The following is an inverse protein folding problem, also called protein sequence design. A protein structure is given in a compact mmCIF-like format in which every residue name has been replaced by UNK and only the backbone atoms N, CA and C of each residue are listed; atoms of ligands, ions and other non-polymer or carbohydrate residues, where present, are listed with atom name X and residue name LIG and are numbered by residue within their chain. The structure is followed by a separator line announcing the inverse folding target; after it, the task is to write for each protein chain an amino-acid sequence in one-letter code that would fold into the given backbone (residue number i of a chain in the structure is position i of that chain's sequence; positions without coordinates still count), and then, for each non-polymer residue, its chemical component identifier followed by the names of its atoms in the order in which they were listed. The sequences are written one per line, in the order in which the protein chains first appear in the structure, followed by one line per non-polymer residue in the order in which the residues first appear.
data_IF_896423946588
#
_entry.id   IF_896423946588
#
_cell.length_a   1.000
_cell.length_b   1.000
_cell.length_c   1.000
_cell.angle_alpha   90.00
_cell.angle_beta   90.00
_cell.angle_gamma   90.00
#
_symmetry.space_group_name_H-M   'P 1'
#
loop_
_entity.id
_entity.type
_entity.pdbx_description
1 polymer ?
#
# COMPACT_ATOMS: atom_id res chain seq x y z
N UNK A 1 -27.69 -22.79 -16.66
CA UNK A 1 -26.27 -21.82 -16.73
C UNK A 1 -26.65 -20.63 -17.14
N UNK A 2 -27.18 -19.72 -15.87
CA UNK A 2 -27.13 -18.64 -16.14
C UNK A 2 -28.64 -17.93 -15.19
N UNK A 3 -27.80 -17.46 -14.04
CA UNK A 3 -27.87 -16.64 -13.17
C UNK A 3 -26.31 -15.48 -12.26
N UNK A 4 -26.33 -14.77 -13.37
CA UNK A 4 -25.63 -13.36 -12.72
C UNK A 4 -27.11 -12.25 -13.21
N UNK A 5 -27.69 -12.28 -12.18
CA UNK A 5 -28.39 -11.00 -12.44
C UNK A 5 -27.83 -9.66 -13.14
N UNK A 6 -28.41 -8.72 -13.85
CA UNK A 6 -27.98 -7.88 -14.45
C UNK A 6 -27.11 -6.98 -12.89
N UNK A 7 -28.26 -6.91 -12.06
CA UNK A 7 -27.95 -6.58 -10.74
C UNK A 7 -26.66 -6.97 -10.48
N UNK A 8 -26.15 -8.10 -10.12
CA UNK A 8 -25.16 -8.77 -9.22
C UNK A 8 -23.95 -8.51 -10.04
N UNK A 9 -23.67 -8.34 -11.95
CA UNK A 9 -22.75 -7.89 -12.45
C UNK A 9 -22.16 -6.32 -12.21
N UNK A 10 -23.35 -5.68 -12.42
CA UNK A 10 -23.47 -4.56 -11.11
C UNK A 10 -23.01 -4.11 -10.31
N UNK A 11 -23.36 -4.60 -9.22
CA UNK A 11 -22.93 -4.88 -7.56
C UNK A 11 -21.42 -5.14 -7.69
N UNK A 12 -20.55 -6.35 -8.49
CA UNK A 12 -19.73 -6.59 -8.75
C UNK A 12 -18.12 -5.41 -9.06
N UNK A 13 -18.90 -4.72 -10.37
CA UNK A 13 -18.72 -4.21 -10.92
C UNK A 13 -18.24 -2.36 -9.58
N UNK A 14 -19.06 -2.32 -9.50
CA UNK A 14 -19.44 -1.16 -8.37
C UNK A 14 -18.18 -1.88 -7.21
N UNK A 15 -18.19 -2.80 -6.66
CA UNK A 15 -17.54 -2.92 -5.60
C UNK A 15 -15.99 -3.14 -5.82
N UNK A 16 -15.49 -3.92 -7.34
CA UNK A 16 -14.15 -3.57 -7.61
C UNK A 16 -13.92 -2.22 -7.83
N UNK A 17 -14.77 -1.23 -8.57
CA UNK A 17 -14.17 -0.24 -8.51
C UNK A 17 -14.17 0.85 -7.37
N UNK A 18 -14.80 1.02 -6.00
CA UNK A 18 -14.59 1.32 -5.30
C UNK A 18 -13.32 0.56 -4.53
N UNK A 19 -12.83 -0.62 -4.39
CA UNK A 19 -11.29 -1.32 -4.47
C UNK A 19 -10.65 -0.70 -5.40
N UNK A 20 -11.26 -0.58 -6.20
CA UNK A 20 -9.76 -0.18 -7.30
C UNK A 20 -9.44 1.46 -6.94
N UNK A 21 -10.13 2.14 -6.71
CA UNK A 21 -9.97 3.36 -6.40
C UNK A 21 -9.20 3.79 -5.60
N UNK A 22 -9.75 3.19 -3.89
CA UNK A 22 -9.06 3.08 -2.97
C UNK A 22 -7.25 2.81 -2.84
N UNK A 23 -6.78 1.70 -3.76
CA UNK A 23 -5.82 0.98 -3.79
C UNK A 23 -5.02 1.67 -4.50
N UNK A 24 -5.69 2.52 -5.79
CA UNK A 24 -4.94 3.72 -6.42
C UNK A 24 -4.38 4.68 -5.43
N UNK A 25 -5.51 4.93 -4.66
CA UNK A 25 -5.12 6.25 -3.58
C UNK A 25 -4.56 5.88 -2.38
N UNK A 26 -4.16 4.72 -2.00
CA UNK A 26 -3.03 3.85 -1.29
C UNK A 26 -1.91 3.52 -2.04
N UNK A 27 -1.97 3.51 -3.48
CA UNK A 27 -0.51 3.00 -4.29
C UNK A 27 -0.04 4.42 -4.45
N UNK A 28 -0.44 5.25 -4.80
CA UNK A 28 -0.25 6.79 -4.56
C UNK A 28 0.58 7.14 -4.04
N UNK A 29 0.76 7.26 -2.86
CA UNK A 29 0.80 7.36 -1.28
C UNK A 29 2.52 7.66 -1.54
N UNK A 30 3.13 8.20 -1.31
CA UNK A 30 4.91 7.84 -1.33
C UNK A 30 5.44 6.33 -0.18
N UNK A 31 4.78 6.19 0.00
CA UNK A 31 4.86 5.19 0.90
C UNK A 31 6.14 3.87 0.23
N UNK A 32 7.19 3.24 1.28
CA UNK A 32 8.33 2.41 0.43
C UNK A 32 7.45 1.07 0.27
N UNK A 33 7.83 0.30 -0.99
CA UNK A 33 7.31 -1.15 -1.17
C UNK A 33 6.14 -0.96 -2.21
N UNK A 34 5.05 0.44 -2.07
CA UNK A 34 4.35 0.51 -2.88
C UNK A 34 4.68 1.44 -4.37
N UNK A 35 3.78 0.77 -5.30
CA UNK A 35 3.84 1.40 -6.55
C UNK A 35 4.04 3.33 -6.25
N UNK A 36 3.75 3.82 -5.97
CA UNK A 36 3.86 5.24 -5.92
C UNK A 36 4.99 5.72 -5.05
N UNK A 37 5.83 4.95 -4.17
CA UNK A 37 6.86 5.07 -3.49
C UNK A 37 8.26 4.99 -4.60
N UNK A 38 7.88 3.77 -5.32
CA UNK A 38 9.02 3.45 -6.20
C UNK A 38 8.77 5.08 -7.39
N UNK A 39 7.97 5.43 -7.51
CA UNK A 39 7.29 6.56 -8.70
C UNK A 39 8.31 7.73 -8.04
N UNK A 40 7.80 7.94 -7.10
CA UNK A 40 8.67 9.59 -6.17
C UNK A 40 10.28 9.33 -6.00
N UNK A 41 11.03 8.09 -5.65
CA UNK A 41 11.95 7.88 -5.95
C UNK A 41 12.74 8.13 -7.27
N UNK A 42 12.68 7.67 -8.35
CA UNK A 42 12.62 7.77 -9.73
C UNK A 42 12.61 9.59 -10.28
N UNK A 43 11.62 10.04 -9.87
CA UNK A 43 11.09 11.59 -9.68
C UNK A 43 12.14 12.45 -9.16
N UNK A 44 11.83 11.76 -7.83
CA UNK A 44 13.46 12.47 -6.93
C UNK A 44 14.78 12.49 -7.46
N UNK A 45 15.07 11.21 -8.51
CA UNK A 45 16.06 11.10 -9.42
C UNK A 45 16.23 12.03 -10.26
N UNK A 46 15.13 12.37 -11.23
CA UNK A 46 15.05 13.20 -12.41
C UNK A 46 15.02 14.37 -11.65
N UNK A 47 14.41 14.84 -10.74
CA UNK A 47 14.17 16.30 -10.39
C UNK A 47 15.56 16.86 -9.38
N UNK A 48 16.34 15.73 -8.86
CA UNK A 48 18.18 15.95 -8.15
C UNK A 48 18.61 15.59 -9.34
N UNK A 49 18.40 15.47 -10.48
CA UNK A 49 19.87 15.12 -11.52
C UNK A 49 20.98 14.32 -10.91
N UNK A 50 20.75 13.62 -9.77
CA UNK A 50 21.51 12.84 -9.41
C UNK A 50 21.04 11.54 -9.11
N UNK A 51 21.82 9.98 -9.99
CA UNK A 51 21.81 8.95 -9.64
C UNK A 51 21.84 8.45 -7.95
N UNK A 52 20.42 8.31 -7.67
CA UNK A 52 20.25 7.69 -6.21
C UNK A 52 20.81 6.03 -6.83
N UNK A 53 22.27 5.40 -5.76
CA UNK A 53 22.43 4.08 -5.59
C UNK A 53 21.64 3.32 -5.60
N UNK A 54 21.35 2.29 -6.16
CA UNK A 54 20.17 1.51 -6.15
C UNK A 54 20.40 0.43 -4.87
N UNK A 55 21.46 0.24 -4.18
CA UNK A 55 22.15 0.16 -2.87
C UNK A 55 20.85 0.77 -2.18
N UNK A 56 21.02 1.88 -2.15
CA UNK A 56 20.47 2.88 -1.11
C UNK A 56 19.08 2.57 -1.21
N UNK A 57 18.53 2.35 -2.05
CA UNK A 57 17.09 2.53 -2.78
C UNK A 57 16.54 1.42 -1.58
N UNK A 58 17.15 0.24 -2.36
CA UNK A 58 17.08 -0.85 -1.71
C UNK A 58 16.87 -1.20 -0.43
N UNK A 59 18.10 -0.50 0.37
CA UNK A 59 18.25 -0.57 1.81
C UNK A 59 17.09 0.17 2.49
N UNK A 60 16.75 1.91 1.68
CA UNK A 60 15.51 2.20 2.55
C UNK A 60 14.12 1.71 2.65
N UNK A 61 14.46 0.90 1.35
CA UNK A 61 13.07 0.17 0.79
C UNK A 61 12.80 -0.99 2.33
N UNK A 62 13.64 -1.73 2.24
CA UNK A 62 14.05 -2.65 3.29
C UNK A 62 13.71 -2.12 4.96
N UNK A 63 14.54 -1.26 5.32
CA UNK A 63 13.52 -0.06 6.29
C UNK A 63 12.69 -0.15 6.46
N UNK A 64 12.30 0.40 5.42
CA UNK A 64 10.46 1.34 5.73
C UNK A 64 9.32 -0.22 5.74
N UNK A 65 9.55 -1.07 5.03
CA UNK A 65 8.90 -2.71 5.28
C UNK A 65 9.21 -2.73 6.31
N UNK A 66 10.18 -3.16 6.83
CA UNK A 66 10.56 -3.46 8.91
C UNK A 66 9.88 -2.30 9.61
N UNK A 67 9.42 -1.31 9.40
CA UNK A 67 9.35 -0.08 10.46
C UNK A 67 7.37 -0.36 10.21
N UNK A 68 7.30 -0.76 8.71
CA UNK A 68 5.43 -0.98 8.65
C UNK A 68 5.29 -2.01 9.49
N UNK A 69 6.18 -3.23 9.05
CA UNK A 69 5.56 -4.72 9.94
C UNK A 69 5.50 -4.28 11.34
N UNK A 70 6.46 -3.72 11.85
CA UNK A 70 6.96 -3.44 13.04
C UNK A 70 5.87 -2.30 13.94
N UNK A 71 5.51 -1.45 12.99
CA UNK A 71 3.96 -0.62 13.79
C UNK A 71 2.61 -1.87 13.33
N UNK A 72 2.75 -2.21 12.53
CA UNK A 72 1.48 -3.01 12.18
C UNK A 72 1.03 -3.93 13.39
N UNK A 73 2.27 -4.88 13.92
CA UNK A 73 2.38 -5.92 14.82
C UNK A 73 2.39 -5.05 16.05
N UNK A 74 2.84 -4.23 16.02
CA UNK A 74 2.80 -3.45 17.77
C UNK A 74 1.32 -2.24 17.87
N UNK A 75 0.89 -1.99 16.79
CA UNK A 75 -0.81 -1.75 16.94
C UNK A 75 -1.68 -3.10 17.02
N UNK A 76 -1.60 -3.88 16.27
CA UNK A 76 -2.01 -5.28 16.89
C UNK A 76 -2.03 -5.87 17.71
N UNK A 77 -0.47 -5.87 18.68
CA UNK A 77 -0.37 -6.50 20.09
C UNK A 77 -1.07 -5.38 20.87
N UNK A 78 -1.31 -4.50 20.55
CA UNK A 78 -1.74 -3.11 21.83
C UNK A 78 -3.36 -3.63 21.56
N UNK A 79 -3.99 -3.90 20.47
CA UNK A 79 -5.29 -3.98 20.26
C UNK A 79 -5.86 -5.36 20.88
N UNK A 80 -5.19 -6.34 20.87
CA UNK A 80 -5.15 -7.83 21.18
C UNK A 80 -5.13 -7.40 22.68
N UNK A 81 -4.46 -6.86 23.45
CA UNK A 81 -4.20 -6.27 25.20
C UNK A 81 -5.30 -5.78 25.50
N UNK A 82 -6.19 -4.74 24.73
CA UNK A 82 -6.91 -4.15 25.24
C UNK A 82 -8.07 -4.65 24.53
N UNK A 83 -8.09 -5.74 23.97
CA UNK A 83 -9.47 -6.61 23.91
C UNK A 83 -9.55 -8.05 25.13
N UNK A 84 -8.37 -8.36 25.76
CA UNK A 84 -8.07 -9.35 26.91
C UNK A 84 -8.76 -8.54 27.75
N UNK A 85 -7.67 -7.93 28.16
CA UNK A 85 -8.13 -6.86 29.65
C UNK A 85 -9.79 -6.55 29.94
N UNK A 86 -10.49 -6.27 28.83
CA UNK A 86 -11.90 -5.90 28.81
C UNK A 86 -12.63 -7.39 28.97
#
# INVERSE_FOLDING_TARGET
MTVVSQSDVQGALLFMSIVSVNLAFVNSLPLPSLDGGQIAFVLAEVVGRKKIQQRTVEEINAYALLLLLALTGWTSAGDIKNLIVK
#
